data_IF_420662672410
#
_entry.id   IF_420662672410
#
_cell.length_a   1.000
_cell.length_b   1.000
_cell.length_c   1.000
_cell.angle_alpha   90.00
_cell.angle_beta   90.00
_cell.angle_gamma   90.00
#
_symmetry.space_group_name_H-M   'P 1'
#
loop_
_entity.id
_entity.type
_entity.pdbx_description
1 polymer ?
#
# COMPACT_ATOMS: atom_id res chain seq x y z
N UNK A 1 31.42 20.69 -23.10
CA UNK A 1 31.51 19.29 -24.00
C UNK A 1 30.90 18.13 -22.49
N UNK A 2 31.44 18.24 -21.41
CA UNK A 2 30.63 16.80 -20.51
C UNK A 2 29.38 16.52 -20.46
N UNK A 3 28.25 17.58 -20.77
CA UNK A 3 26.73 17.69 -20.31
C UNK A 3 26.51 17.09 -21.95
N UNK A 4 27.04 17.36 -22.51
CA UNK A 4 26.23 16.96 -24.07
C UNK A 4 27.02 15.59 -24.67
N UNK A 5 28.76 15.09 -23.96
CA UNK A 5 28.56 14.10 -23.88
C UNK A 5 27.59 13.02 -23.22
N UNK A 6 27.16 13.36 -21.92
CA UNK A 6 27.09 12.87 -21.33
C UNK A 6 25.12 12.54 -21.45
N UNK A 7 24.80 13.43 -22.13
CA UNK A 7 23.24 13.61 -22.59
C UNK A 7 23.17 12.55 -23.64
N UNK A 8 24.68 12.30 -24.83
CA UNK A 8 24.33 11.49 -25.85
C UNK A 8 24.56 10.22 -25.88
N UNK A 9 25.54 9.87 -24.55
CA UNK A 9 25.42 8.45 -24.05
C UNK A 9 24.22 8.16 -23.58
N UNK A 10 23.32 9.14 -22.92
CA UNK A 10 21.96 8.45 -21.81
C UNK A 10 21.20 8.27 -23.61
N UNK A 11 21.21 9.55 -24.33
CA UNK A 11 19.87 8.93 -25.27
C UNK A 11 20.05 7.75 -25.88
N UNK A 12 21.20 7.12 -26.18
CA UNK A 12 22.07 5.58 -26.45
C UNK A 12 21.79 4.67 -25.69
N UNK A 13 21.53 4.71 -24.45
CA UNK A 13 21.61 4.10 -23.67
C UNK A 13 19.79 3.45 -23.38
N UNK A 14 18.81 4.92 -23.31
CA UNK A 14 17.80 4.66 -23.04
C UNK A 14 17.43 4.36 -24.29
N UNK A 15 17.88 4.31 -25.67
CA UNK A 15 16.62 3.87 -26.99
C UNK A 15 17.19 2.17 -26.70
N UNK A 16 18.30 1.76 -26.18
CA UNK A 16 18.94 0.05 -26.32
C UNK A 16 18.23 -0.10 -25.09
N UNK A 17 18.59 0.56 -24.01
CA UNK A 17 17.93 -0.45 -22.09
C UNK A 17 16.56 -0.93 -22.41
N UNK A 18 16.35 -2.29 -22.44
CA UNK A 18 15.11 -2.74 -21.68
C UNK A 18 15.10 -3.33 -20.26
N UNK A 19 13.73 -3.15 -19.55
CA UNK A 19 14.00 -3.52 -17.81
C UNK A 19 14.27 -4.99 -17.79
N UNK A 20 15.04 -5.58 -16.96
CA UNK A 20 14.73 -7.29 -16.59
C UNK A 20 16.47 -7.34 -17.25
N UNK A 21 16.64 -7.21 -18.92
CA UNK A 21 17.97 -7.69 -19.17
C UNK A 21 18.96 -6.81 -19.31
N UNK A 22 18.57 -5.32 -19.62
CA UNK A 22 19.31 -3.87 -19.52
C UNK A 22 19.44 -2.84 -18.71
N UNK A 23 19.29 -3.82 -17.35
CA UNK A 23 18.77 -2.50 -16.17
C UNK A 23 20.00 -1.58 -16.20
N UNK A 24 21.17 -2.16 -16.24
CA UNK A 24 22.31 -1.21 -15.58
C UNK A 24 22.62 -0.36 -16.89
N UNK A 25 22.11 -0.59 -17.97
CA UNK A 25 21.70 0.91 -19.32
C UNK A 25 20.78 1.91 -18.89
N UNK A 26 19.68 1.60 -18.17
CA UNK A 26 18.75 2.51 -17.80
C UNK A 26 19.29 2.98 -16.67
N UNK A 27 19.94 2.48 -15.82
CA UNK A 27 20.39 3.01 -13.68
C UNK A 27 21.27 4.11 -14.54
N UNK A 28 22.46 3.60 -16.01
CA UNK A 28 23.64 4.35 -16.34
C UNK A 28 22.74 5.81 -16.83
N UNK A 29 21.94 5.81 -17.87
CA UNK A 29 21.05 6.75 -18.56
C UNK A 29 20.57 7.58 -17.59
N UNK A 30 19.92 7.14 -16.29
CA UNK A 30 18.93 7.97 -15.59
C UNK A 30 20.37 8.81 -14.42
N UNK A 31 21.65 8.16 -14.14
CA UNK A 31 22.59 8.95 -13.29
C UNK A 31 23.17 9.81 -14.49
N UNK A 32 23.26 9.54 -15.45
CA UNK A 32 23.58 10.88 -16.42
C UNK A 32 22.74 12.14 -16.92
N UNK A 33 21.43 11.79 -17.18
CA UNK A 33 20.63 12.54 -16.89
C UNK A 33 20.23 13.34 -15.91
N UNK A 34 20.17 12.80 -14.80
CA UNK A 34 20.55 13.25 -13.40
C UNK A 34 21.59 14.54 -13.11
N UNK A 35 23.10 14.18 -14.13
CA UNK A 35 24.09 14.60 -13.73
C UNK A 35 24.13 15.96 -14.78
N UNK A 36 23.48 16.33 -15.91
CA UNK A 36 23.34 17.23 -16.56
C UNK A 36 22.43 18.57 -16.25
N UNK A 37 23.21 19.81 -16.57
CA UNK A 37 21.67 20.65 -16.29
C UNK A 37 20.69 20.45 -16.54
N UNK A 38 19.18 20.39 -15.67
CA UNK A 38 17.98 20.46 -15.98
C UNK A 38 17.80 20.87 -17.45
N UNK A 39 17.49 21.96 -18.02
CA UNK A 39 17.47 22.77 -19.12
C UNK A 39 18.05 21.54 -20.29
N UNK A 40 19.10 20.78 -20.72
CA UNK A 40 19.74 20.26 -21.46
C UNK A 40 18.80 18.81 -21.98
N UNK A 41 17.40 18.83 -20.75
CA UNK A 41 17.22 17.10 -21.23
C UNK A 41 15.37 17.56 -20.89
N UNK A 42 14.43 16.81 -21.93
CA UNK A 42 13.22 17.13 -21.70
C UNK A 42 12.66 16.73 -20.07
N UNK A 43 12.17 17.90 -19.64
CA UNK A 43 11.59 17.30 -18.14
C UNK A 43 10.47 16.33 -17.62
N UNK A 44 9.75 15.95 -19.08
CA UNK A 44 8.69 14.67 -18.39
C UNK A 44 9.80 13.51 -19.01
N UNK A 45 10.52 13.83 -19.94
CA UNK A 45 11.25 12.03 -20.66
C UNK A 45 12.12 11.39 -19.16
N UNK A 46 13.06 12.96 -18.79
CA UNK A 46 13.47 12.80 -17.17
C UNK A 46 12.51 12.15 -16.08
N UNK A 47 11.75 12.89 -16.02
CA UNK A 47 10.67 12.40 -14.93
C UNK A 47 10.24 10.70 -14.84
N UNK A 48 9.67 10.35 -16.29
CA UNK A 48 9.32 8.93 -16.89
C UNK A 48 11.04 7.94 -16.45
N UNK A 49 12.08 8.23 -16.65
CA UNK A 49 13.07 7.33 -16.65
C UNK A 49 13.33 7.24 -15.28
N UNK A 50 13.63 8.50 -14.62
CA UNK A 50 13.90 8.67 -12.96
C UNK A 50 12.69 7.75 -12.44
N UNK A 51 11.33 7.39 -12.56
CA UNK A 51 10.94 6.93 -12.57
C UNK A 51 10.46 5.49 -12.79
N UNK A 52 10.73 4.93 -13.72
CA UNK A 52 11.23 3.71 -13.92
C UNK A 52 12.47 2.75 -13.65
N UNK A 53 13.56 3.84 -13.31
CA UNK A 53 14.75 3.28 -12.85
C UNK A 53 14.64 3.08 -11.20
N UNK A 54 13.74 3.91 -10.63
CA UNK A 54 12.98 3.82 -9.40
C UNK A 54 12.11 2.91 -8.78
N UNK A 55 11.51 2.37 -9.81
CA UNK A 55 10.96 1.23 -9.46
C UNK A 55 11.30 -0.27 -9.62
N UNK A 56 12.00 0.28 -10.87
CA UNK A 56 13.27 -1.50 -10.69
C UNK A 56 14.53 -1.63 -9.35
N UNK A 57 14.40 -0.61 -9.33
CA UNK A 57 15.70 -0.12 -8.17
C UNK A 57 14.82 -0.65 -7.08
N UNK A 58 13.86 -0.50 -6.19
CA UNK A 58 12.96 -0.85 -5.63
C UNK A 58 12.38 -2.48 -5.58
N UNK A 59 12.62 -2.74 -6.62
CA UNK A 59 11.87 -4.73 -7.02
C UNK A 59 13.03 -5.46 -6.79
N UNK A 60 14.72 -4.90 -6.88
CA UNK A 60 15.70 -5.41 -6.55
C UNK A 60 16.07 -5.11 -5.08
N UNK A 61 15.02 -4.63 -4.15
CA UNK A 61 15.49 -4.08 -2.76
C UNK A 61 16.39 -3.18 -2.94
N UNK A 62 16.71 -2.27 -3.61
CA UNK A 62 17.90 -0.97 -3.23
C UNK A 62 16.93 0.18 -2.93
N UNK A 63 16.22 0.56 -2.04
CA UNK A 63 15.13 1.18 -1.62
C UNK A 63 16.13 2.55 -1.51
N UNK A 64 17.07 2.70 -0.68
CA UNK A 64 17.74 3.93 -1.27
C UNK A 64 17.86 4.51 -2.22
N UNK A 65 18.24 3.87 -3.53
CA UNK A 65 18.74 4.23 -5.03
C UNK A 65 17.50 4.43 -5.29
N UNK A 66 16.43 4.05 -4.90
CA UNK A 66 15.20 3.69 -5.71
C UNK A 66 14.57 5.18 -4.73
N UNK A 67 14.47 5.49 -3.70
CA UNK A 67 14.24 7.40 -3.69
C UNK A 67 15.10 8.08 -4.02
N UNK A 68 16.36 7.90 -4.08
CA UNK A 68 17.09 8.99 -4.66
C UNK A 68 16.54 9.13 -6.21
N UNK A 69 16.22 8.26 -7.10
CA UNK A 69 15.62 8.57 -8.63
C UNK A 69 14.35 8.94 -8.50
N UNK A 70 13.67 8.87 -7.68
CA UNK A 70 12.13 9.35 -7.41
C UNK A 70 12.23 10.84 -6.76
N UNK A 71 13.45 10.96 -6.23
CA UNK A 71 14.04 12.54 -6.10
C UNK A 71 14.18 13.26 -6.90
N UNK A 72 15.00 12.71 -7.52
CA UNK A 72 15.58 13.24 -9.16
C UNK A 72 14.23 13.10 -9.93
N UNK A 73 13.85 12.47 -10.24
CA UNK A 73 12.04 12.55 -10.58
C UNK A 73 10.95 13.81 -9.97
N UNK A 74 11.31 14.10 -9.33
CA UNK A 74 10.02 15.01 -8.47
C UNK A 74 10.71 16.08 -8.90
N UNK A 75 12.12 16.38 -8.81
CA UNK A 75 12.99 17.65 -9.13
C UNK A 75 13.10 18.29 -10.41
N UNK A 76 12.53 16.81 -11.40
CA UNK A 76 11.97 17.30 -12.67
C UNK A 76 10.40 17.88 -13.32
N UNK A 77 9.72 17.78 -12.49
CA UNK A 77 7.88 18.29 -12.26
C UNK A 77 7.82 19.53 -12.35
N UNK A 78 7.21 20.20 -13.32
CA UNK A 78 6.64 21.87 -13.54
C UNK A 78 5.56 21.63 -12.17
N UNK A 79 5.96 22.40 -11.25
CA UNK A 79 5.21 22.55 -10.08
C UNK A 79 3.39 23.05 -10.57
N UNK A 80 3.87 23.78 -11.61
CA UNK A 80 2.42 24.87 -12.36
C UNK A 80 1.58 23.19 -12.61
N UNK A 81 2.21 23.13 -13.29
CA UNK A 81 1.49 21.85 -14.61
C UNK A 81 1.72 20.63 -14.20
N UNK A 82 2.11 20.03 -13.41
CA UNK A 82 2.51 18.72 -13.03
C UNK A 82 1.54 17.76 -12.70
N UNK A 83 0.38 18.45 -11.88
CA UNK A 83 -1.02 18.00 -11.98
C UNK A 83 -1.95 18.18 -13.03
N UNK A 84 -1.69 18.99 -13.90
CA UNK A 84 -2.50 19.01 -14.91
C UNK A 84 -2.85 17.51 -15.37
N UNK A 85 -4.09 17.78 -16.60
CA UNK A 85 -4.40 16.12 -17.14
C UNK A 85 -3.38 15.34 -17.44
N UNK A 86 -2.36 15.90 -18.50
CA UNK A 86 -1.61 15.65 -19.19
C UNK A 86 -0.53 15.14 -18.55
N UNK A 87 -0.13 15.27 -17.34
CA UNK A 87 0.96 14.75 -16.55
C UNK A 87 0.19 14.31 -14.74
N UNK A 88 -1.09 13.96 -14.98
CA UNK A 88 -1.44 13.35 -13.53
C UNK A 88 -0.93 12.31 -13.19
N UNK A 89 -1.16 11.25 -14.44
CA UNK A 89 -0.95 10.11 -13.98
C UNK A 89 0.75 9.39 -13.35
N UNK A 90 1.44 10.07 -14.06
CA UNK A 90 3.08 9.95 -13.82
C UNK A 90 3.18 10.32 -12.19
N UNK A 91 2.44 12.11 -12.45
CA UNK A 91 3.13 12.63 -11.38
C UNK A 91 2.34 12.00 -9.90
N UNK A 92 1.12 11.63 -10.08
CA UNK A 92 0.63 10.76 -8.71
C UNK A 92 0.91 9.44 -8.75
N UNK A 93 1.67 8.56 -9.70
CA UNK A 93 3.25 7.43 -9.46
C UNK A 93 3.71 7.93 -8.71
N UNK A 94 4.88 8.67 -9.57
CA UNK A 94 6.07 8.72 -8.78
C UNK A 94 5.85 9.44 -7.52
N UNK A 95 4.97 10.62 -6.92
CA UNK A 95 4.63 10.75 -5.25
C UNK A 95 4.24 10.01 -4.71
N UNK A 96 2.98 8.59 -5.17
CA UNK A 96 2.99 7.23 -4.11
C UNK A 96 4.47 6.90 -4.54
N UNK A 97 5.39 6.47 -4.91
CA UNK A 97 6.41 5.78 -5.20
C UNK A 97 7.18 6.18 -4.44
N UNK A 98 7.35 7.34 -4.22
CA UNK A 98 8.51 8.67 -3.45
C UNK A 98 7.83 8.24 -2.12
N UNK A 99 6.85 8.31 -1.43
CA UNK A 99 5.90 8.45 -0.50
C UNK A 99 6.25 7.04 0.33
N UNK A 100 6.07 6.10 -0.23
CA UNK A 100 6.38 4.35 0.10
C UNK A 100 7.96 3.94 0.38
N UNK A 101 8.45 4.86 -0.88
CA UNK A 101 9.98 4.64 -0.45
C UNK A 101 10.58 5.64 0.89
N UNK A 102 10.19 6.84 0.83
CA UNK A 102 10.64 7.40 1.75
C UNK A 102 10.42 7.03 3.43
N UNK A 103 9.22 6.24 3.41
CA UNK A 103 8.78 5.51 4.54
C UNK A 103 9.51 4.24 4.83
N UNK A 104 9.72 3.49 3.74
CA UNK A 104 10.44 2.24 3.75
C UNK A 104 11.77 2.52 4.40
N UNK A 105 12.29 3.67 4.15
CA UNK A 105 14.06 3.74 4.21
C UNK A 105 14.11 4.45 5.66
N UNK A 106 12.65 4.84 6.81
CA UNK A 106 12.72 5.50 7.28
C UNK A 106 12.87 7.10 7.74
N UNK A 107 12.57 7.55 6.03
CA UNK A 107 12.19 9.04 6.12
C UNK A 107 10.96 9.90 6.69
N UNK A 108 10.37 9.67 7.45
CA UNK A 108 9.26 10.27 7.95
C UNK A 108 8.89 11.57 7.62
N UNK A 109 9.65 12.30 8.14
CA UNK A 109 9.30 13.51 7.79
C UNK A 109 8.97 14.15 6.20
N UNK A 110 10.11 13.29 5.41
CA UNK A 110 9.92 13.80 3.75
C UNK A 110 8.72 12.69 3.07
N UNK A 111 8.57 11.25 3.88
CA UNK A 111 7.45 10.59 3.39
C UNK A 111 5.97 11.67 3.69
N UNK A 112 5.82 12.00 4.83
CA UNK A 112 4.77 13.24 5.14
C UNK A 112 4.43 14.13 4.52
N UNK A 113 5.53 14.57 3.87
CA UNK A 113 5.00 16.01 2.71
C UNK A 113 4.62 15.63 1.37
N UNK A 114 5.31 14.45 1.19
CA UNK A 114 4.84 13.46 0.18
C UNK A 114 3.54 13.17 0.27
N UNK A 115 2.66 12.47 1.40
CA UNK A 115 1.51 12.01 1.39
C UNK A 115 0.82 13.38 1.38
N UNK A 116 1.16 14.59 2.03
CA UNK A 116 0.16 15.91 2.31
C UNK A 116 -0.26 16.05 0.35
N UNK A 117 0.89 16.33 -0.30
CA UNK A 117 1.09 16.58 -1.91
C UNK A 117 -0.38 15.52 -2.43
N UNK A 118 -0.33 13.91 -2.44
CA UNK A 118 -1.08 13.85 -2.30
C UNK A 118 -2.28 13.83 -2.14
N UNK A 119 -2.98 14.04 -0.77
CA UNK A 119 -4.09 14.29 -0.28
C UNK A 119 -4.32 15.64 -0.63
N UNK A 120 -3.83 16.37 -0.73
CA UNK A 120 -4.40 17.95 -1.64
C UNK A 120 -4.40 17.64 -3.37
N UNK A 121 -4.22 16.53 -4.11
CA UNK A 121 -3.67 17.00 -5.32
C UNK A 121 -5.01 15.56 -5.97
N UNK A 122 -4.90 14.59 -5.41
CA UNK A 122 -5.25 13.35 -5.83
C UNK A 122 -7.16 13.95 -5.82
N UNK A 123 -7.44 13.15 -6.88
CA UNK A 123 -9.08 13.53 -7.00
C UNK A 123 -10.34 12.42 -6.63
N UNK A 124 -9.29 10.88 -5.88
CA UNK A 124 -10.50 10.32 -5.45
C UNK A 124 -10.20 9.86 -4.51
N UNK A 125 -10.89 9.45 -3.14
CA UNK A 125 -10.39 8.43 -2.11
C UNK A 125 -9.40 7.64 -2.25
N UNK A 126 -10.12 6.76 -4.03
CA UNK A 126 -9.11 5.48 -3.79
C UNK A 126 -7.39 5.70 -4.25
N UNK A 127 -7.31 6.89 -5.50
CA UNK A 127 -6.31 7.52 -5.68
C UNK A 127 -5.27 7.84 -4.34
N UNK A 128 -6.13 7.99 -3.12
CA UNK A 128 -4.93 8.76 -1.98
C UNK A 128 -5.10 7.04 -1.36
N UNK A 129 -5.12 6.06 -1.74
CA UNK A 129 -4.63 4.74 -0.40
C UNK A 129 -3.46 4.83 -0.28
N UNK A 130 -2.47 5.00 -1.00
CA UNK A 130 -0.72 4.69 -0.72
C UNK A 130 -0.89 5.85 0.36
N UNK A 131 -0.81 6.79 0.08
CA UNK A 131 -0.83 8.31 0.52
C UNK A 131 -1.61 7.64 2.50
N UNK A 132 -2.80 6.97 2.25
CA UNK A 132 -3.71 7.06 3.33
C UNK A 132 -3.09 6.03 4.40
N UNK A 133 -2.38 4.81 3.94
CA UNK A 133 -1.40 3.47 4.26
C UNK A 133 -0.17 4.45 4.78
N UNK A 134 0.50 4.89 4.65
CA UNK A 134 2.03 5.70 5.01
C UNK A 134 1.35 6.64 5.91
N UNK A 135 0.06 7.52 5.97
CA UNK A 135 -0.09 8.45 6.69
C UNK A 135 -0.53 7.87 7.83
N UNK A 136 -1.16 6.10 8.34
CA UNK A 136 -1.57 5.45 9.35
C UNK A 136 -0.47 5.26 9.98
N UNK A 137 0.33 4.54 9.05
CA UNK A 137 1.69 4.11 9.58
C UNK A 137 2.96 4.83 10.10
N UNK A 138 2.91 6.28 9.65
CA UNK A 138 3.52 7.21 10.35
C UNK A 138 3.30 7.70 11.51
N UNK A 139 2.13 7.42 12.15
CA UNK A 139 1.23 7.53 13.65
C UNK A 139 1.98 7.07 14.32
N UNK A 140 2.74 5.41 14.43
CA UNK A 140 3.24 4.62 14.97
C UNK A 140 4.65 5.02 15.30
N UNK A 141 4.99 5.46 14.60
CA UNK A 141 6.87 6.66 14.85
C UNK A 141 6.76 7.51 15.34
N UNK A 142 5.26 8.59 15.14
CA UNK A 142 5.45 9.86 16.09
C UNK A 142 4.85 9.85 17.89
N UNK A 143 3.84 8.69 17.80
CA UNK A 143 2.89 9.09 19.02
C UNK A 143 2.11 7.53 19.93
N UNK A 144 2.09 7.33 18.89
CA UNK A 144 1.19 5.31 19.38
C UNK A 144 1.23 4.62 18.47
N UNK A 145 0.85 3.14 18.86
CA UNK A 145 0.08 2.07 18.43
C UNK A 145 -1.65 2.71 17.96
N UNK A 146 -2.13 3.16 19.20
CA UNK A 146 -3.72 4.18 18.96
C UNK A 146 -3.99 5.10 18.28
N UNK A 147 -3.06 6.32 18.21
CA UNK A 147 -2.98 6.85 16.90
C UNK A 147 -3.14 6.74 15.87
N UNK A 148 -2.71 5.55 15.41
CA UNK A 148 -2.48 5.31 14.25
C UNK A 148 -4.06 4.04 14.25
N UNK A 149 -4.50 3.20 14.97
CA UNK A 149 -5.76 2.81 15.34
C UNK A 149 -6.88 3.53 15.06
N UNK A 150 -6.74 4.64 15.61
CA UNK A 150 -7.49 5.98 15.54
C UNK A 150 -7.31 6.44 14.17
N UNK A 151 -6.69 6.74 13.65
CA UNK A 151 -6.81 7.37 11.84
C UNK A 151 -6.97 6.45 10.99
N UNK A 152 -6.92 5.08 11.21
CA UNK A 152 -7.28 3.56 10.33
C UNK A 152 -8.96 3.67 10.26
N UNK A 153 -9.17 4.01 11.74
CA UNK A 153 -10.87 4.15 12.12
C UNK A 153 -11.62 4.88 11.08
N UNK A 154 -11.09 6.33 11.00
CA UNK A 154 -11.32 7.40 10.62
C UNK A 154 -11.37 7.05 8.71
N UNK A 155 -10.14 6.58 7.90
CA UNK A 155 -10.30 6.07 6.77
C UNK A 155 -11.20 5.37 6.45
N UNK A 156 -11.54 4.30 7.27
CA UNK A 156 -11.95 3.60 6.95
C UNK A 156 -13.79 3.81 6.91
N UNK A 157 -14.02 4.45 8.17
CA UNK A 157 -15.58 5.53 7.93
C UNK A 157 -15.48 6.04 6.33
N UNK A 158 -14.57 7.09 5.79
CA UNK A 158 -14.66 7.28 4.43
C UNK A 158 -15.07 6.40 3.74
N UNK A 159 -14.41 4.98 3.31
CA UNK A 159 -14.90 4.15 2.85
C UNK A 159 -16.26 3.38 3.15
N UNK A 160 -17.35 3.94 3.94
CA UNK A 160 -18.37 3.36 4.85
C UNK A 160 -18.27 1.69 5.39
N UNK A 161 -16.68 2.16 6.45
CA UNK A 161 -16.62 1.29 6.87
C UNK A 161 -16.62 1.26 8.05
N UNK A 162 -17.80 1.97 9.14
CA UNK A 162 -18.05 1.76 10.63
C UNK A 162 -18.04 1.14 11.43
N UNK A 163 -16.82 1.19 12.44
CA UNK A 163 -16.42 0.55 13.71
C UNK A 163 -16.19 1.55 14.76
N UNK A 164 -16.60 0.97 15.55
CA UNK A 164 -16.49 1.74 16.83
C UNK A 164 -14.84 1.99 17.20
N UNK A 165 -14.67 3.14 17.82
CA UNK A 165 -13.23 3.56 18.76
C UNK A 165 -13.01 2.02 19.68
N UNK A 166 -13.80 2.05 20.48
CA UNK A 166 -14.02 1.68 21.37
C UNK A 166 -14.96 0.42 21.65
N UNK A 167 -15.04 -0.53 21.21
CA UNK A 167 -16.31 -1.70 20.69
C UNK A 167 -15.99 -2.38 22.18
N UNK A 168 -17.16 -2.45 22.69
CA UNK A 168 -17.90 -3.43 23.45
C UNK A 168 -18.05 -5.40 23.51
N UNK A 169 -17.50 -5.72 24.16
CA UNK A 169 -17.97 -6.96 24.01
C UNK A 169 -19.35 -7.65 23.39
N UNK A 170 -20.17 -6.97 23.61
CA UNK A 170 -22.08 -7.40 23.25
C UNK A 170 -22.11 -6.88 22.23
N UNK A 171 -20.99 -5.95 21.37
CA UNK A 171 -20.94 -5.24 20.01
C UNK A 171 -20.24 -6.17 19.51
N UNK A 172 -19.07 -6.83 19.89
CA UNK A 172 -18.36 -7.86 18.84
C UNK A 172 -18.92 -9.06 19.19
N UNK A 173 -19.74 -9.55 19.74
CA UNK A 173 -20.81 -10.57 19.92
C UNK A 173 -21.51 -10.91 18.92
N UNK A 174 -22.28 -9.61 19.10
CA UNK A 174 -23.06 -8.61 17.51
C UNK A 174 -22.78 -9.34 16.13
N UNK A 175 -21.56 -8.92 15.65
CA UNK A 175 -20.71 -8.90 14.70
C UNK A 175 -20.18 -10.10 14.53
N UNK A 176 -20.26 -10.87 15.57
CA UNK A 176 -19.79 -12.62 15.50
C UNK A 176 -20.86 -13.50 14.53
N UNK A 177 -21.80 -13.04 15.37
CA UNK A 177 -23.14 -12.85 15.06
C UNK A 177 -23.79 -13.27 13.67
N UNK A 178 -23.85 -11.77 13.20
CA UNK A 178 -23.72 -11.16 12.12
C UNK A 178 -23.11 -11.83 10.69
N UNK A 179 -21.54 -11.84 11.09
CA UNK A 179 -20.72 -13.32 10.47
C UNK A 179 -21.26 -14.39 9.86
N UNK A 180 -21.64 -15.12 11.60
CA UNK A 180 -22.05 -16.67 11.15
C UNK A 180 -23.79 -16.74 10.75
N UNK A 181 -24.51 -15.68 10.07
CA UNK A 181 -25.86 -15.53 9.06
C UNK A 181 -25.23 -15.51 8.08
N UNK A 182 -24.40 -14.37 7.61
CA UNK A 182 -23.79 -14.42 6.51
C UNK A 182 -23.02 -15.90 5.33
N UNK A 183 -22.82 -16.12 6.73
CA UNK A 183 -21.69 -17.73 6.35
C UNK A 183 -22.88 -18.49 5.96
N UNK A 184 -24.06 -18.38 6.55
CA UNK A 184 -25.42 -19.43 5.82
C UNK A 184 -24.82 -21.08 6.16
N UNK A 185 -24.43 -21.76 6.90
CA UNK A 185 -23.34 -22.61 7.76
C UNK A 185 -22.17 -23.06 6.62
N UNK A 186 -21.96 -22.32 5.59
CA UNK A 186 -21.01 -22.43 5.24
C UNK A 186 -19.25 -22.04 5.79
N UNK A 187 -18.44 -22.90 5.63
CA UNK A 187 -16.93 -22.50 5.63
C UNK A 187 -16.03 -21.33 5.56
N UNK A 188 -15.56 -21.25 6.31
CA UNK A 188 -14.69 -20.11 5.83
C UNK A 188 -13.96 -20.18 4.64
N UNK A 189 -13.77 -21.60 4.89
CA UNK A 189 -13.03 -22.04 3.08
C UNK A 189 -13.96 -21.83 1.95
N UNK A 190 -15.09 -21.02 2.49
CA UNK A 190 -15.64 -20.59 1.04
C UNK A 190 -15.00 -19.48 -0.25
N UNK A 191 -14.44 -18.72 1.06
CA UNK A 191 -13.80 -17.41 0.11
C UNK A 191 -12.84 -17.95 -0.56
N UNK A 192 -11.89 -18.86 -0.34
CA UNK A 192 -11.22 -19.30 -1.60
C UNK A 192 -11.77 -19.53 -3.09
N UNK A 193 -13.22 -19.42 -3.11
CA UNK A 193 -13.92 -19.79 -3.90
C UNK A 193 -13.97 -18.28 -4.91
N UNK A 194 -14.13 -17.19 -4.13
CA UNK A 194 -14.59 -16.05 -5.08
C UNK A 194 -13.35 -15.67 -5.79
N UNK A 195 -13.46 -14.54 -6.86
CA UNK A 195 -12.72 -13.86 -7.67
C UNK A 195 -11.60 -13.17 -6.71
N UNK A 196 -10.49 -12.50 -7.31
CA UNK A 196 -10.11 -11.67 -6.86
C UNK A 196 -10.72 -10.04 -6.98
N UNK A 197 -11.21 -9.20 -6.21
CA UNK A 197 -11.78 -8.13 -6.00
C UNK A 197 -10.77 -7.17 -6.97
N UNK A 198 -11.46 -6.01 -7.75
CA UNK A 198 -11.15 -5.12 -9.08
C UNK A 198 -11.77 -4.21 -8.47
N UNK A 199 -12.57 -3.99 -7.34
CA UNK A 199 -13.01 -2.67 -7.11
C UNK A 199 -12.44 -2.11 -5.98
N UNK A 200 -11.40 -0.75 -6.25
CA UNK A 200 -10.90 -0.27 -5.47
C UNK A 200 -11.03 0.08 -3.97
N UNK A 201 -12.39 0.24 -3.91
CA UNK A 201 -12.46 1.08 -2.66
C UNK A 201 -12.45 -0.27 -1.96
N UNK A 202 -12.99 -1.33 -1.89
CA UNK A 202 -12.80 -3.17 -1.57
C UNK A 202 -11.30 -3.03 -1.25
N UNK A 203 -10.82 -3.06 -2.28
CA UNK A 203 -9.11 -3.17 -2.27
C UNK A 203 -8.66 -2.18 -1.11
N UNK A 204 -9.38 -0.89 -1.06
CA UNK A 204 -8.61 0.26 0.28
C UNK A 204 -9.28 -0.56 1.43
N UNK A 205 -10.60 -0.80 1.52
CA UNK A 205 -11.03 -0.86 2.82
C UNK A 205 -10.34 -2.32 3.50
N UNK A 206 -9.53 -3.10 2.66
CA UNK A 206 -9.01 -4.32 3.32
C UNK A 206 -7.57 -4.07 3.92
N UNK A 207 -6.78 -3.19 2.93
CA UNK A 207 -5.52 -2.66 3.25
C UNK A 207 -5.26 -1.57 4.14
N UNK A 208 -6.62 -0.83 4.62
CA UNK A 208 -6.49 -0.36 5.53
C UNK A 208 -7.25 -0.92 7.00
N UNK A 209 -8.32 -1.70 6.96
CA UNK A 209 -8.04 -2.49 7.79
C UNK A 209 -7.06 -3.51 8.28
N UNK A 210 -6.00 -3.91 7.36
CA UNK A 210 -5.26 -4.52 7.85
C UNK A 210 -3.98 -4.06 9.00
N UNK A 211 -3.80 -3.04 8.53
CA UNK A 211 -3.15 -1.93 9.20
C UNK A 211 -3.10 -1.83 10.71
N UNK A 212 -4.46 -1.17 10.55
CA UNK A 212 -5.90 -0.83 11.59
C UNK A 212 -5.67 -2.00 12.82
N UNK A 213 -5.92 -3.03 11.85
CA UNK A 213 -6.26 -4.29 13.10
C UNK A 213 -4.50 -4.81 13.38
N UNK A 214 -3.71 -5.27 12.70
CA UNK A 214 -2.19 -5.22 13.40
C UNK A 214 -1.93 -4.07 14.38
N UNK A 215 -1.98 -2.55 14.29
CA UNK A 215 -1.83 -1.53 15.38
C UNK A 215 -2.61 -1.63 16.45
N UNK A 216 -4.23 -2.03 16.98
CA UNK A 216 -4.84 -2.53 17.26
C UNK A 216 -4.38 -3.58 18.37
N UNK A 217 -3.79 -4.58 17.84
CA UNK A 217 -3.55 -5.76 18.42
C UNK A 217 -2.47 -5.71 19.34
N UNK A 218 -1.22 -4.48 18.97
CA UNK A 218 -0.20 -4.38 19.61
C UNK A 218 -0.34 -2.96 20.64
N UNK A 219 -1.27 -2.43 20.46
CA UNK A 219 -2.42 -1.69 21.32
C UNK A 219 -2.61 -2.23 22.31
N UNK A 220 -2.93 -3.45 22.50
CA UNK A 220 -3.51 -4.46 22.95
C UNK A 220 -5.41 -3.94 23.78
N UNK A 221 -6.01 -3.78 22.06
CA UNK A 221 -7.27 -3.68 21.83
C UNK A 221 -7.86 -4.53 20.86
N UNK A 222 -7.47 -5.90 21.78
CA UNK A 222 -8.07 -7.32 21.36
C UNK A 222 -9.62 -7.20 21.00
N UNK A 223 -10.36 -6.75 21.55
CA UNK A 223 -11.78 -6.47 21.09
C UNK A 223 -11.59 -5.86 19.90
N UNK A 224 -11.14 -4.62 19.58
CA UNK A 224 -11.27 -3.64 18.51
C UNK A 224 -10.72 -4.86 17.41
N UNK A 225 -9.37 -5.15 17.66
CA UNK A 225 -8.60 -6.02 16.45
C UNK A 225 -9.62 -6.93 16.02
N UNK A 226 -10.51 -7.73 16.87
CA UNK A 226 -11.11 -9.02 16.24
C UNK A 226 -12.83 -8.02 16.23
N UNK A 227 -12.78 -7.29 16.09
CA UNK A 227 -13.99 -6.18 15.29
C UNK A 227 -13.50 -6.34 13.84
N UNK A 228 -12.32 -5.50 13.64
CA UNK A 228 -11.67 -4.97 12.66
C UNK A 228 -12.14 -6.52 11.56
N UNK A 229 -11.38 -7.39 12.08
CA UNK A 229 -11.59 -8.61 11.25
C UNK A 229 -12.53 -9.22 10.95
N UNK A 230 -13.29 -9.38 11.63
CA UNK A 230 -14.26 -9.83 11.56
C UNK A 230 -15.26 -8.96 11.06
N UNK A 231 -15.68 -7.47 10.77
CA UNK A 231 -16.36 -7.07 9.84
C UNK A 231 -15.66 -6.71 8.38
N UNK A 232 -14.49 -7.01 7.89
CA UNK A 232 -13.48 -7.50 7.19
C UNK A 232 -13.98 -8.96 6.42
N UNK A 233 -14.36 -9.83 6.89
CA UNK A 233 -14.67 -11.17 6.39
C UNK A 233 -16.19 -11.10 5.90
N UNK A 234 -16.67 -9.91 6.61
CA UNK A 234 -18.40 -10.01 6.36
C UNK A 234 -18.01 -8.64 4.99
N UNK A 235 -17.20 -8.20 4.87
CA UNK A 235 -17.80 -7.17 3.29
C UNK A 235 -16.84 -7.88 2.39
N UNK A 236 -15.92 -8.94 2.60
CA UNK A 236 -15.67 -10.11 1.26
C UNK A 236 -16.79 -10.71 1.43
N UNK A 237 -17.40 -11.76 2.09
CA UNK A 237 -19.04 -12.27 2.15
C UNK A 237 -20.13 -11.47 1.14
N UNK A 238 -20.18 -10.28 1.69
CA UNK A 238 -21.08 -9.54 1.08
C UNK A 238 -21.00 -9.41 -0.46
N UNK A 239 -19.70 -8.90 -1.00
CA UNK A 239 -19.08 -8.59 -2.02
C UNK A 239 -18.89 -9.75 -3.03
N UNK A 240 -18.87 -10.56 -2.11
CA UNK A 240 -18.20 -11.98 -2.91
C UNK A 240 -16.82 -11.80 -3.47
N UNK A 241 -15.61 -10.88 -3.27
CA UNK A 241 -14.56 -11.26 -3.55
C UNK A 241 -13.54 -11.32 -2.35
N UNK A 242 -12.28 -11.62 -2.73
CA UNK A 242 -10.89 -11.63 -2.13
C UNK A 242 -9.83 -10.37 -2.36
N UNK A 243 -9.21 -10.23 -1.15
CA UNK A 243 -7.92 -9.44 -1.60
C UNK A 243 -6.68 -9.99 -1.16
N UNK A 244 -5.44 -9.32 -1.38
CA UNK A 244 -4.19 -9.91 -0.63
C UNK A 244 -3.79 -9.56 0.69
N UNK A 245 -4.98 -9.00 1.15
CA UNK A 245 -4.92 -8.44 2.55
C UNK A 245 -5.81 -9.55 3.46
N UNK A 246 -6.64 -10.07 2.94
CA UNK A 246 -7.87 -10.73 3.64
C UNK A 246 -6.97 -11.43 4.44
N UNK A 247 -6.01 -12.83 3.91
CA UNK A 247 -6.11 -13.67 4.52
C UNK A 247 -4.89 -13.44 5.67
N UNK A 248 -4.39 -12.03 6.07
CA UNK A 248 -4.29 -11.71 7.40
C UNK A 248 -4.79 -11.25 8.17
N UNK A 249 -6.13 -11.07 8.00
CA UNK A 249 -7.00 -10.30 8.58
C UNK A 249 -7.58 -11.71 9.35
N UNK A 250 -8.03 -12.95 8.78
CA UNK A 250 -8.59 -13.52 8.74
C UNK A 250 -7.55 -14.57 9.56
N UNK A 251 -6.31 -14.99 9.46
CA UNK A 251 -5.38 -15.51 10.21
C UNK A 251 -5.14 -14.94 11.87
N UNK A 252 -5.06 -13.51 11.76
CA UNK A 252 -4.96 -12.49 13.09
C UNK A 252 -6.50 -12.81 13.96
N UNK A 253 -7.93 -13.43 13.56
CA UNK A 253 -8.57 -13.90 14.46
C UNK A 253 -8.62 -15.14 15.12
N UNK A 254 -7.43 -15.91 14.93
CA UNK A 254 -6.87 -16.92 16.12
C UNK A 254 -6.29 -16.91 16.62
N UNK A 255 -5.48 -15.88 16.94
CA UNK A 255 -4.84 -15.26 18.10
C UNK A 255 -5.25 -15.25 19.46
N UNK A 256 -6.26 -14.19 19.46
CA UNK A 256 -7.49 -14.37 20.79
C UNK A 256 -7.68 -15.71 21.14
N UNK A 257 -7.97 -16.51 20.44
CA UNK A 257 -8.72 -18.12 20.40
C UNK A 257 -7.68 -18.59 20.93
N UNK A 258 -6.10 -18.55 20.68
CA UNK A 258 -4.96 -19.22 21.21
C UNK A 258 -4.83 -19.14 22.68
N UNK A 259 -4.79 -17.75 22.74
CA UNK A 259 -4.80 -16.84 24.21
C UNK A 259 -6.05 -17.78 25.25
N UNK A 260 -7.12 -18.28 24.92
CA UNK A 260 -8.25 -18.93 25.68
C UNK A 260 -7.69 -20.26 25.23
N UNK A 261 -7.48 -20.62 25.26
CA UNK A 261 -7.20 -22.48 24.84
C UNK A 261 -8.16 -22.89 23.77
N UNK A 262 -9.07 -22.36 23.05
CA UNK A 262 -9.84 -22.44 21.99
C UNK A 262 -9.34 -22.82 20.71
N UNK A 263 -8.11 -23.67 20.79
CA UNK A 263 -7.44 -24.84 19.08
C UNK A 263 -8.05 -24.57 18.31
N UNK A 264 -9.46 -25.87 18.30
CA UNK A 264 -10.18 -25.94 17.55
C UNK A 264 -10.57 -24.38 16.44
N UNK A 265 -11.33 -23.56 17.43
CA UNK A 265 -11.68 -21.96 16.64
C UNK A 265 -10.16 -21.73 16.20
N UNK A 266 -9.12 -21.65 16.27
CA UNK A 266 -8.33 -20.53 16.09
C UNK A 266 -7.61 -21.95 14.62
N UNK A 267 -7.88 -23.26 14.43
CA UNK A 267 -7.25 -23.19 13.66
C UNK A 267 -7.89 -23.48 12.56
N UNK A 268 -9.74 -23.08 12.63
CA UNK A 268 -10.27 -22.82 11.33
C UNK A 268 -9.94 -21.55 10.44
N UNK A 269 -9.71 -20.16 11.89
CA UNK A 269 -9.01 -19.33 11.01
C UNK A 269 -7.81 -19.43 10.12
N UNK A 270 -6.57 -20.72 10.94
CA UNK A 270 -5.72 -20.63 10.36
C UNK A 270 -5.55 -21.21 8.97
N UNK A 271 -6.73 -22.32 8.98
CA UNK A 271 -6.58 -23.08 7.51
C UNK A 271 -7.11 -22.09 6.47
N UNK A 272 -8.80 -21.52 7.10
CA UNK A 272 -8.98 -20.40 6.35
C UNK A 272 -7.44 -19.64 5.86
N UNK A 273 -7.11 -18.62 6.15
CA UNK A 273 -6.22 -17.87 5.80
C UNK A 273 -4.88 -18.10 4.73
N UNK A 274 -4.41 -19.53 5.45
CA UNK A 274 -3.62 -20.55 4.24
C UNK A 274 -4.23 -20.58 2.83
N UNK A 275 -5.40 -20.89 3.58
CA UNK A 275 -6.17 -21.25 1.82
C UNK A 275 -6.18 -20.41 0.72
N UNK A 276 -6.56 -19.24 1.53
CA UNK A 276 -6.27 -17.68 1.03
C UNK A 276 -4.97 -17.80 0.55
N UNK A 277 -4.06 -17.84 1.21
CA UNK A 277 -2.76 -17.12 0.70
C UNK A 277 -2.21 -17.97 -0.53
N UNK A 278 -2.69 -19.02 -0.64
CA UNK A 278 -2.87 -20.04 -2.35
C UNK A 278 -3.02 -19.42 -3.08
N UNK A 279 -4.21 -18.16 -3.27
CA UNK A 279 -4.47 -17.63 -4.28
C UNK A 279 -3.87 -16.14 -4.56
N UNK A 280 -2.53 -15.64 -3.72
CA UNK A 280 -1.89 -14.90 -4.11
C UNK A 280 -0.61 -15.44 -3.89
N UNK A 281 -0.05 -16.40 -4.56
CA UNK A 281 1.64 -16.85 -4.89
C UNK A 281 2.44 -15.15 -4.59
N UNK A 282 3.41 -15.38 -3.92
CA UNK A 282 3.80 -14.39 -4.04
C UNK A 282 5.34 -13.28 -5.14
N UNK A 283 4.51 -12.46 -5.20
CA UNK A 283 5.25 -11.42 -6.29
C UNK A 283 6.28 -11.42 -6.04
N UNK A 284 7.37 -11.70 -6.78
CA UNK A 284 8.60 -12.03 -6.86
C UNK A 284 8.71 -10.14 -6.89
N UNK A 285 9.10 -9.25 -5.59
CA UNK A 285 9.27 -7.95 -5.74
C UNK A 285 7.77 -7.39 -5.53
N UNK A 286 8.53 -6.54 -3.95
CA UNK A 286 7.62 -6.76 -3.13
C UNK A 286 7.04 -4.92 -3.50
N UNK A 287 5.35 -5.42 -4.04
CA UNK A 287 4.66 -3.90 -4.30
C UNK A 287 3.67 -4.06 -2.93
N UNK A 288 3.93 -2.63 -2.46
CA UNK A 288 3.19 -2.32 -1.50
C UNK A 288 1.64 -2.43 -1.27
#
# INVERSE_FOLDING_TARGET
ERDSFLLGVAEVLIQRGSPGEDDWMLFTAARHVNAIKPELFDPVRATELNLKVGKIASAKGSFVDAVDFFRAGVGRLDPKNCWMREHYDLTLDLYNNLLEGEHTIGHEEQAAQAVEVVFKNARSLPEKLRAQYVYVESKVAGQSYGASVDSGLEILGLYDVEIPTEPTERQLNREKFQLKVALRGRSLLCLSKFPIATEEAVIAQMKIAQITLRHASFDKRSVLASMVGIRMLRVALKNRVITKDLPFLVLSLGAPLRQREKYEGAATYANAGMSLMERFPEEKGGEF
#
